data_IF_785642115592
#
_entry.id   IF_785642115592
#
_cell.length_a   1.000
_cell.length_b   1.000
_cell.length_c   1.000
_cell.angle_alpha   90.00
_cell.angle_beta   90.00
_cell.angle_gamma   90.00
#
_symmetry.space_group_name_H-M   'P 1'
#
loop_
_entity.id
_entity.type
_entity.pdbx_description
1 polymer ?
#
# COMPACT_ATOMS: atom_id res chain seq x y z
N UNK A 1 35.59 27.56 -41.50
CA UNK A 1 34.66 26.43 -42.36
C UNK A 1 35.23 25.45 -42.71
N UNK A 2 34.21 24.19 -42.24
CA UNK A 2 34.08 22.66 -42.66
C UNK A 2 34.91 22.02 -42.03
N UNK A 3 34.72 20.84 -41.66
CA UNK A 3 33.60 19.61 -41.57
C UNK A 3 33.73 18.89 -40.61
N UNK A 4 32.84 18.11 -39.39
CA UNK A 4 32.44 16.81 -39.94
C UNK A 4 31.91 16.93 -38.12
N UNK A 5 30.79 16.48 -38.23
CA UNK A 5 29.46 15.90 -37.28
C UNK A 5 29.55 14.62 -37.50
N UNK A 6 29.60 13.70 -36.94
CA UNK A 6 29.20 12.48 -36.44
C UNK A 6 29.54 11.26 -35.15
N UNK A 7 28.72 11.72 -34.04
CA UNK A 7 27.57 10.46 -34.37
C UNK A 7 28.05 9.25 -33.97
N UNK A 8 27.73 8.84 -32.63
CA UNK A 8 27.53 7.64 -31.78
C UNK A 8 28.93 6.18 -31.88
N UNK A 9 29.25 6.42 -30.71
CA UNK A 9 30.02 5.31 -30.40
C UNK A 9 28.99 4.96 -28.58
N UNK A 10 27.77 4.43 -28.15
CA UNK A 10 27.61 3.80 -27.19
C UNK A 10 28.25 3.03 -27.15
N UNK A 11 29.67 3.08 -25.75
CA UNK A 11 29.90 2.01 -25.47
C UNK A 11 30.19 2.26 -23.85
N UNK A 12 30.72 2.09 -22.78
CA UNK A 12 31.21 2.28 -21.83
C UNK A 12 31.17 3.55 -21.03
N UNK A 13 29.96 3.49 -19.83
CA UNK A 13 30.32 4.20 -18.51
C UNK A 13 29.37 3.31 -17.47
N UNK A 14 29.44 2.44 -16.80
CA UNK A 14 28.67 2.15 -15.58
C UNK A 14 28.34 1.13 -15.24
N UNK A 15 28.38 -0.11 -15.97
CA UNK A 15 28.46 -1.83 -15.18
C UNK A 15 29.10 -1.56 -14.09
N UNK A 16 28.28 -1.00 -12.88
CA UNK A 16 28.30 -1.51 -11.48
C UNK A 16 27.12 -1.91 -11.36
N UNK A 17 26.75 -2.85 -11.58
CA UNK A 17 25.91 -3.70 -10.85
C UNK A 17 26.21 -4.28 -9.68
N UNK A 18 25.88 -3.15 -8.63
CA UNK A 18 25.61 -3.23 -7.10
C UNK A 18 24.51 -4.55 -7.47
N UNK A 19 24.76 -5.79 -7.06
CA UNK A 19 23.79 -6.54 -6.78
C UNK A 19 23.66 -6.12 -5.67
N UNK A 20 22.42 -5.40 -5.46
CA UNK A 20 20.92 -5.20 -4.62
C UNK A 20 20.67 -6.42 -4.33
N UNK A 21 21.41 -7.52 -3.34
CA UNK A 21 20.59 -8.34 -2.70
C UNK A 21 19.69 -7.86 -1.91
N UNK A 22 18.33 -8.09 -3.22
CA UNK A 22 17.07 -7.58 -2.23
C UNK A 22 17.50 -7.33 -0.25
N UNK A 23 17.51 -7.39 0.71
CA UNK A 23 17.15 -7.34 1.96
C UNK A 23 16.65 -9.11 2.30
N UNK A 24 17.31 -10.50 1.82
CA UNK A 24 16.91 -11.60 1.91
C UNK A 24 16.21 -11.36 3.91
N UNK A 25 15.09 -12.13 3.81
CA UNK A 25 14.56 -11.81 5.21
C UNK A 25 13.25 -10.79 5.41
N UNK A 26 11.89 -10.31 5.07
CA UNK A 26 11.29 -9.98 5.42
C UNK A 26 10.68 -9.69 7.06
N UNK A 27 11.70 -9.20 7.93
CA UNK A 27 11.57 -9.08 9.18
C UNK A 27 10.21 -8.66 9.67
N UNK A 28 8.99 -9.78 10.27
CA UNK A 28 7.97 -9.30 10.49
C UNK A 28 7.86 -7.84 11.23
N UNK A 29 7.91 -6.75 11.05
CA UNK A 29 7.37 -5.50 11.51
C UNK A 29 6.60 -5.61 12.49
N UNK A 30 6.65 -5.31 13.76
CA UNK A 30 5.80 -5.02 14.89
C UNK A 30 4.68 -4.40 14.46
N UNK A 31 3.39 -4.76 14.70
CA UNK A 31 2.21 -3.99 14.34
C UNK A 31 2.10 -2.46 14.55
N UNK A 32 3.01 -1.85 15.81
CA UNK A 32 3.10 -0.89 15.87
C UNK A 32 4.27 0.09 15.65
N UNK A 33 5.15 -0.63 14.67
CA UNK A 33 6.30 -0.02 14.28
C UNK A 33 5.71 0.48 12.95
N UNK A 34 4.72 -0.57 12.64
CA UNK A 34 4.15 -0.47 11.19
C UNK A 34 3.34 0.90 11.34
N UNK A 35 2.26 1.08 12.17
CA UNK A 35 1.50 1.94 12.46
C UNK A 35 2.42 3.29 12.12
N UNK A 36 3.22 3.51 13.19
CA UNK A 36 4.30 5.04 12.91
C UNK A 36 5.00 4.60 11.99
N UNK A 37 5.37 3.93 10.91
CA UNK A 37 5.71 4.04 9.88
C UNK A 37 4.33 4.82 8.60
N UNK A 38 3.48 3.91 8.78
CA UNK A 38 2.45 4.64 8.00
C UNK A 38 1.73 5.80 8.09
N UNK A 39 2.09 6.54 9.82
CA UNK A 39 1.63 7.63 10.20
C UNK A 39 2.57 8.75 9.90
N UNK A 40 3.90 8.83 9.28
CA UNK A 40 4.87 9.07 8.98
C UNK A 40 4.53 9.17 7.26
N UNK A 41 4.27 8.40 6.13
CA UNK A 41 4.37 8.06 4.56
C UNK A 41 3.31 8.29 4.17
N UNK A 42 2.00 7.59 5.36
CA UNK A 42 0.53 7.76 4.80
C UNK A 42 -0.54 8.80 4.68
N UNK A 43 -0.35 8.85 6.65
CA UNK A 43 -1.29 9.87 6.94
C UNK A 43 -0.78 10.96 6.62
N UNK A 44 -0.21 12.52 5.86
CA UNK A 44 -0.01 13.31 5.42
C UNK A 44 -0.99 13.15 4.00
N UNK A 45 -0.71 12.29 3.15
CA UNK A 45 -1.13 12.08 1.64
C UNK A 45 -3.10 11.86 2.08
N UNK A 46 -2.93 11.24 3.13
CA UNK A 46 -4.43 10.45 3.02
C UNK A 46 -5.36 11.46 3.70
N UNK A 47 -4.62 12.48 4.86
CA UNK A 47 -5.01 14.09 5.61
C UNK A 47 -5.38 14.70 4.25
N UNK A 48 -4.45 15.19 3.41
CA UNK A 48 -4.51 15.76 2.60
C UNK A 48 -5.68 15.68 0.82
N UNK A 49 -5.81 14.27 0.75
CA UNK A 49 -6.78 14.35 0.05
C UNK A 49 -8.27 13.54 0.40
N UNK A 50 -8.49 12.91 1.73
CA UNK A 50 -9.52 13.24 2.20
C UNK A 50 -9.90 14.11 2.63
N UNK A 51 -9.45 15.09 3.87
CA UNK A 51 -9.55 16.25 4.55
C UNK A 51 -9.75 15.72 6.04
N UNK A 52 -9.27 14.61 6.00
CA UNK A 52 -9.31 13.93 7.31
C UNK A 52 -8.64 15.10 8.34
N UNK A 53 -9.05 14.81 9.90
CA UNK A 53 -8.58 15.70 10.73
C UNK A 53 -7.16 14.62 11.02
N UNK A 54 -6.49 14.95 11.83
CA UNK A 54 -5.47 14.43 12.64
C UNK A 54 -5.68 12.70 13.47
N UNK A 55 -6.67 13.08 14.35
CA UNK A 55 -7.60 11.97 15.45
C UNK A 55 -8.41 10.98 14.17
N UNK A 56 -8.74 11.01 12.93
CA UNK A 56 -10.02 11.03 12.19
C UNK A 56 -8.55 9.64 11.06
N UNK A 57 -7.52 10.38 10.68
CA UNK A 57 -6.62 10.08 9.88
C UNK A 57 -6.09 8.70 10.48
N UNK A 58 -5.87 8.87 12.12
CA UNK A 58 -4.95 7.84 12.79
C UNK A 58 -5.78 6.63 13.11
N UNK A 59 -7.61 6.66 13.22
CA UNK A 59 -8.05 5.36 13.26
C UNK A 59 -8.23 5.21 11.76
N UNK A 60 -8.80 5.81 10.52
CA UNK A 60 -8.44 4.78 9.24
C UNK A 60 -7.33 4.33 9.30
N UNK A 61 -5.91 4.57 9.58
CA UNK A 61 -4.58 3.85 9.52
C UNK A 61 -4.67 2.61 10.53
N UNK A 62 -4.93 2.57 11.56
CA UNK A 62 -5.12 1.64 13.26
C UNK A 62 -5.87 0.01 12.61
N UNK A 63 -7.05 1.04 11.24
CA UNK A 63 -8.34 -0.30 10.96
C UNK A 63 -7.21 -1.01 9.59
N UNK A 64 -6.72 0.27 8.83
CA UNK A 64 -5.92 -0.68 7.99
C UNK A 64 -4.78 -1.58 8.20
N UNK A 65 -3.67 -1.01 9.05
CA UNK A 65 -3.08 -2.19 10.45
C UNK A 65 -3.30 -3.35 10.74
N UNK A 66 -4.56 -3.38 11.26
CA UNK A 66 -5.50 -4.64 11.86
C UNK A 66 -6.28 -5.26 10.66
N UNK A 67 -6.85 -4.62 9.00
CA UNK A 67 -7.25 -5.67 8.36
C UNK A 67 -5.89 -6.48 7.62
N UNK A 68 -5.00 -5.76 7.87
CA UNK A 68 -3.67 -5.96 6.84
C UNK A 68 -2.84 -7.21 8.16
N UNK A 69 -2.98 -6.98 9.41
CA UNK A 69 -2.73 -8.38 10.51
C UNK A 69 -3.68 -9.42 10.04
N UNK A 70 -4.74 -9.55 10.05
CA UNK A 70 -6.29 -10.01 9.81
C UNK A 70 -5.81 -11.22 8.76
N UNK A 71 -5.12 -10.32 7.70
CA UNK A 71 -4.59 -10.87 6.46
C UNK A 71 -3.42 -11.55 6.41
N UNK A 72 -2.76 -11.89 7.32
CA UNK A 72 -1.42 -12.26 7.31
C UNK A 72 -1.82 -13.95 7.89
N UNK A 73 -0.98 -14.65 6.97
CA UNK A 73 -1.25 -16.25 7.24
C UNK A 73 -2.04 -16.98 6.20
N UNK A 74 -2.64 -15.93 5.24
CA UNK A 74 -3.16 -16.39 3.97
C UNK A 74 -3.21 -17.21 3.22
N UNK A 75 -1.83 -17.41 3.16
CA UNK A 75 -0.87 -17.65 2.38
C UNK A 75 -1.20 -19.93 2.03
N UNK A 76 -1.35 -19.98 3.70
CA UNK A 76 -1.25 -20.83 4.70
C UNK A 76 -3.02 -21.76 4.28
N UNK A 77 -3.48 -21.39 4.07
CA UNK A 77 -5.13 -21.69 4.38
C UNK A 77 -5.57 -22.37 2.93
N UNK A 78 -6.10 -22.99 2.75
CA UNK A 78 -7.00 -23.53 1.51
C UNK A 78 -7.78 -22.18 0.94
N UNK A 79 -7.79 -22.29 -0.42
CA UNK A 79 -8.86 -21.00 -0.97
C UNK A 79 -10.10 -20.76 -0.41
N UNK A 80 -11.35 -21.58 -0.47
CA UNK A 80 -12.53 -21.34 0.41
C UNK A 80 -11.80 -20.94 2.01
N UNK A 81 -11.02 -20.84 2.81
CA UNK A 81 -10.75 -20.71 4.44
C UNK A 81 -10.42 -19.23 3.74
N UNK A 82 -9.10 -19.27 2.66
CA UNK A 82 -8.61 -18.16 2.56
C UNK A 82 -9.81 -17.10 1.98
N UNK A 83 -11.04 -17.70 1.40
CA UNK A 83 -11.79 -16.58 0.80
C UNK A 83 -12.88 -16.13 1.88
N UNK A 84 -13.28 -17.30 3.07
CA UNK A 84 -14.02 -17.14 4.15
C UNK A 84 -13.61 -16.01 5.12
N UNK A 85 -11.70 -16.09 5.71
CA UNK A 85 -11.27 -15.13 6.07
C UNK A 85 -11.24 -13.92 5.61
N UNK A 86 -10.76 -13.73 4.34
CA UNK A 86 -10.98 -12.21 3.85
C UNK A 86 -12.37 -12.07 3.85
N UNK A 87 -13.69 -11.87 3.83
CA UNK A 87 -14.79 -12.03 3.47
C UNK A 87 -15.36 -11.21 4.90
N UNK A 88 -14.90 -12.29 6.23
CA UNK A 88 -14.54 -11.65 7.29
C UNK A 88 -13.93 -10.28 7.60
N UNK A 89 -12.86 -10.51 7.29
CA UNK A 89 -12.33 -9.43 7.75
C UNK A 89 -12.53 -8.07 6.79
N UNK A 90 -13.06 -8.10 5.59
CA UNK A 90 -13.80 -7.11 5.05
C UNK A 90 -14.88 -6.05 5.42
N UNK A 91 -15.82 -7.08 6.41
CA UNK A 91 -17.17 -7.07 6.72
C UNK A 91 -16.65 -5.99 8.13
N UNK A 92 -16.01 -6.27 8.98
CA UNK A 92 -15.56 -6.15 10.06
C UNK A 92 -14.67 -4.85 9.92
N UNK A 93 -13.57 -4.91 9.02
CA UNK A 93 -12.81 -3.39 8.60
C UNK A 93 -13.91 -2.33 8.27
N UNK A 94 -15.32 -2.99 7.29
CA UNK A 94 -16.09 -1.74 7.02
C UNK A 94 -17.05 -1.32 8.26
N UNK A 95 -17.46 -2.12 9.25
CA UNK A 95 -18.18 -1.85 10.64
C UNK A 95 -16.81 -0.77 11.03
N UNK A 96 -16.14 -1.24 11.47
CA UNK A 96 -14.93 -0.62 12.31
C UNK A 96 -14.74 0.89 11.32
N UNK A 97 -15.25 0.95 10.09
CA UNK A 97 -15.04 2.24 9.13
C UNK A 97 -15.88 3.50 9.73
N UNK A 98 -16.96 2.63 9.53
CA UNK A 98 -18.72 3.18 9.96
C UNK A 98 -18.61 3.87 11.52
N UNK A 99 -17.69 3.38 12.23
CA UNK A 99 -17.78 4.09 13.74
C UNK A 99 -17.17 5.24 13.69
N UNK A 100 -15.86 5.42 12.62
CA UNK A 100 -15.08 6.61 12.72
C UNK A 100 -16.24 7.62 12.26
N UNK A 101 -16.37 9.25 12.94
CA UNK A 101 -17.08 9.92 12.70
C UNK A 101 -16.94 10.64 11.18
N UNK A 102 -17.55 10.18 10.10
CA UNK A 102 -16.99 10.66 8.92
C UNK A 102 -18.08 11.12 8.16
N UNK A 103 -17.63 11.86 7.10
CA UNK A 103 -18.87 12.26 6.24
C UNK A 103 -19.01 11.37 5.12
N UNK A 104 -20.01 11.50 4.46
CA UNK A 104 -20.24 10.30 3.25
C UNK A 104 -18.78 10.63 2.26
N UNK A 105 -19.06 12.08 1.93
CA UNK A 105 -17.54 12.47 1.01
C UNK A 105 -16.36 12.49 1.89
N UNK A 106 -16.14 12.32 2.89
CA UNK A 106 -14.63 11.31 3.81
C UNK A 106 -14.18 9.92 3.53
N UNK A 107 -15.73 9.56 3.37
CA UNK A 107 -16.08 8.16 3.11
C UNK A 107 -15.12 8.04 1.86
N UNK A 108 -15.80 8.61 1.00
CA UNK A 108 -15.54 8.04 -0.87
C UNK A 108 -14.53 8.46 -0.92
N UNK A 109 -13.70 9.49 -0.17
CA UNK A 109 -12.32 10.25 -0.70
C UNK A 109 -11.57 9.04 0.15
N UNK A 110 -11.78 8.63 1.07
CA UNK A 110 -11.01 7.46 1.94
C UNK A 110 -11.30 6.26 0.80
N UNK A 111 -12.07 5.57 0.11
CA UNK A 111 -12.04 4.29 -0.75
C UNK A 111 -10.99 4.80 -1.54
N UNK A 112 -11.05 6.22 -2.56
CA UNK A 112 -10.52 6.45 -3.41
C UNK A 112 -9.41 6.76 -3.39
N UNK A 113 -8.98 7.02 -2.29
CA UNK A 113 -7.38 6.47 -1.70
C UNK A 113 -6.45 5.80 -1.90
N UNK A 114 -7.61 4.82 -1.32
CA UNK A 114 -7.03 3.29 -1.33
C UNK A 114 -7.06 2.48 -2.15
N UNK A 115 -8.04 2.84 -3.51
CA UNK A 115 -8.44 2.09 -4.69
C UNK A 115 -7.10 2.59 -5.53
N UNK A 116 -6.84 3.92 -5.60
CA UNK A 116 -5.47 4.67 -6.29
C UNK A 116 -4.28 4.01 -5.44
N UNK A 117 -4.03 3.78 -4.30
CA UNK A 117 -3.12 3.03 -4.07
C UNK A 117 -2.48 1.66 -4.51
N UNK A 118 -3.76 0.84 -4.41
CA UNK A 118 -3.64 -0.78 -4.98
C UNK A 118 -3.53 -0.42 -6.89
N UNK A 119 -4.45 0.55 -6.92
CA UNK A 119 -3.61 0.61 -8.82
C UNK A 119 -2.45 0.70 -9.21
N UNK A 120 -1.73 1.93 -8.04
CA UNK A 120 -0.54 2.41 -8.61
C UNK A 120 0.46 1.02 -8.06
N UNK A 121 0.35 -0.06 -7.26
CA UNK A 121 1.18 -1.03 -6.31
C UNK A 121 2.65 -1.85 -7.40
N UNK A 122 3.35 -1.26 -8.22
CA UNK A 122 3.60 -2.12 -9.21
C UNK A 122 4.00 -3.75 -8.40
N UNK A 123 3.38 -4.69 -8.94
CA UNK A 123 3.66 -5.89 -8.87
C UNK A 123 2.82 -6.77 -7.96
N UNK A 124 1.93 -6.16 -7.55
CA UNK A 124 0.93 -6.58 -6.43
C UNK A 124 -0.17 -7.09 -7.12
N UNK A 125 -0.36 -8.24 -7.73
CA UNK A 125 -1.43 -8.72 -8.32
C UNK A 125 -2.85 -8.22 -7.74
N UNK A 126 -3.19 -7.86 -8.26
CA UNK A 126 -4.87 -8.16 -8.92
C UNK A 126 -5.76 -9.35 -9.79
N UNK A 127 -5.43 -10.31 -8.63
CA UNK A 127 -5.70 -11.31 -9.35
C UNK A 127 -7.59 -11.15 -8.89
N UNK A 128 -8.00 -9.95 -10.08
CA UNK A 128 -9.26 -9.61 -10.11
C UNK A 128 -9.69 -9.97 -11.88
N UNK A 129 -9.26 -10.46 -12.52
CA UNK A 129 -9.83 -11.09 -13.82
C UNK A 129 -10.77 -12.20 -14.00
N UNK A 130 -11.84 -11.32 -14.15
CA UNK A 130 -12.93 -12.69 -14.92
C UNK A 130 -13.94 -12.88 -13.23
#
# INVERSE_FOLDING_TARGET
MKKVIALLTIAFCCTLTVAMAQPGGGQQMDPAQMLEMMKQRVKPGLMEKTKLTDAQADKVLEIQIWAQQQNRGLRDLSEEDRAKKMKETNEEREKKMKAIPLTDDQIKAVNEYYAEMRRNRPGGGGGGGK
#
